data_IF_454867436992
#
_entry.id   IF_454867436992
#
_cell.length_a   1.000
_cell.length_b   1.000
_cell.length_c   1.000
_cell.angle_alpha   90.00
_cell.angle_beta   90.00
_cell.angle_gamma   90.00
#
_symmetry.space_group_name_H-M   'P 1'
#
loop_
_entity.id
_entity.type
_entity.pdbx_description
1 polymer ?
#
# COMPACT_ATOMS: atom_id res chain seq x y z
N UNK A 1 -15.52 -45.77 37.64
CA UNK A 1 -13.91 -45.15 38.67
C UNK A 1 -13.33 -44.38 37.52
N UNK A 2 -13.81 -43.30 37.89
CA UNK A 2 -13.36 -41.96 37.48
C UNK A 2 -12.20 -41.50 38.84
N UNK A 3 -11.07 -41.76 37.89
CA UNK A 3 -9.72 -41.04 39.13
C UNK A 3 -9.98 -39.48 39.05
N UNK A 4 -10.41 -38.71 39.29
CA UNK A 4 -10.32 -37.66 39.28
C UNK A 4 -8.85 -37.05 40.29
N UNK A 5 -7.91 -37.08 39.38
CA UNK A 5 -6.41 -36.84 39.75
C UNK A 5 -6.51 -35.29 40.86
N UNK A 6 -6.80 -35.35 41.97
CA UNK A 6 -6.60 -34.00 42.29
C UNK A 6 -5.84 -33.04 41.75
N UNK A 7 -5.91 -31.80 42.19
CA UNK A 7 -5.18 -30.68 41.80
C UNK A 7 -3.84 -30.86 42.60
N UNK A 8 -3.94 -31.36 43.76
CA UNK A 8 -3.37 -31.26 45.04
C UNK A 8 -1.58 -32.96 44.57
N UNK A 9 -2.27 -33.83 43.81
CA UNK A 9 -1.17 -34.85 43.21
C UNK A 9 -0.89 -34.36 42.07
N UNK A 10 -1.48 -33.63 41.37
CA UNK A 10 -0.40 -32.75 40.10
C UNK A 10 0.49 -31.87 40.59
N UNK A 11 0.43 -31.35 41.63
CA UNK A 11 1.18 -30.21 41.90
C UNK A 11 2.47 -31.03 42.64
N UNK A 12 2.33 -32.49 43.18
CA UNK A 12 2.93 -33.01 44.59
C UNK A 12 4.29 -33.63 42.84
N UNK A 13 3.53 -33.92 41.74
CA UNK A 13 4.64 -34.44 40.75
C UNK A 13 5.59 -33.41 40.17
N UNK A 14 4.60 -32.31 40.01
CA UNK A 14 5.05 -31.29 39.27
C UNK A 14 6.46 -31.01 39.98
N UNK A 15 6.16 -31.03 41.40
CA UNK A 15 7.88 -30.46 42.72
C UNK A 15 8.51 -31.36 42.58
N UNK A 16 7.85 -32.72 42.00
CA UNK A 16 9.38 -33.76 42.27
C UNK A 16 10.08 -33.77 40.83
N UNK A 17 9.36 -33.88 39.34
CA UNK A 17 10.04 -33.63 38.02
C UNK A 17 10.15 -32.04 37.94
N UNK A 18 10.47 -31.61 38.66
CA UNK A 18 10.35 -29.91 38.17
C UNK A 18 11.11 -29.56 36.70
N UNK A 19 12.59 -30.16 37.37
CA UNK A 19 13.45 -30.10 36.30
C UNK A 19 12.83 -30.16 34.80
N UNK A 20 12.10 -31.67 34.49
CA UNK A 20 11.52 -31.77 33.15
C UNK A 20 10.71 -30.80 32.93
N UNK A 21 10.26 -30.27 33.26
CA UNK A 21 9.40 -28.95 32.65
C UNK A 21 9.72 -27.93 32.92
N UNK A 22 10.93 -27.68 33.30
CA UNK A 22 11.94 -26.10 33.64
C UNK A 22 13.03 -26.10 32.03
N UNK A 23 13.42 -27.48 31.89
CA UNK A 23 14.47 -27.36 30.45
C UNK A 23 13.78 -27.48 29.58
N UNK A 24 12.27 -27.56 29.09
CA UNK A 24 11.79 -27.36 28.06
C UNK A 24 11.33 -25.86 27.62
N UNK A 25 10.99 -25.71 28.82
CA UNK A 25 10.08 -24.20 28.82
C UNK A 25 11.20 -23.18 29.08
N UNK A 26 12.09 -23.51 29.86
CA UNK A 26 13.61 -22.61 29.13
C UNK A 26 14.14 -22.42 27.60
N UNK A 27 14.18 -23.77 27.49
CA UNK A 27 14.88 -23.73 26.27
C UNK A 27 13.50 -23.37 24.62
N UNK A 28 12.41 -23.48 25.09
CA UNK A 28 11.76 -22.63 24.31
C UNK A 28 11.64 -21.15 24.63
N UNK A 29 11.58 -20.87 25.24
CA UNK A 29 11.75 -18.99 26.20
C UNK A 29 13.11 -18.24 25.62
N UNK A 30 14.37 -19.14 25.49
CA UNK A 30 15.43 -18.71 25.05
C UNK A 30 15.38 -19.00 23.41
N UNK A 31 15.11 -20.13 22.81
CA UNK A 31 14.30 -19.87 21.38
C UNK A 31 13.62 -18.89 21.18
N UNK A 32 12.72 -18.59 21.65
CA UNK A 32 11.74 -17.21 21.15
C UNK A 32 12.18 -15.99 21.40
N UNK A 33 13.57 -15.84 22.43
CA UNK A 33 13.73 -14.29 22.92
C UNK A 33 14.88 -14.27 21.20
N UNK A 34 15.58 -15.16 21.17
CA UNK A 34 16.89 -15.63 19.86
C UNK A 34 15.66 -15.46 18.38
N UNK A 35 14.77 -15.81 18.06
CA UNK A 35 13.68 -15.52 17.09
C UNK A 35 13.73 -13.76 17.34
N UNK A 36 13.46 -13.46 18.34
CA UNK A 36 12.71 -11.70 18.16
C UNK A 36 13.83 -11.24 18.30
N UNK A 37 14.78 -11.05 18.51
CA UNK A 37 16.54 -10.87 18.69
C UNK A 37 17.22 -10.60 17.08
N UNK A 38 16.57 -11.45 16.23
CA UNK A 38 17.51 -11.66 15.27
C UNK A 38 16.08 -11.64 14.00
N UNK A 39 14.92 -11.76 14.07
CA UNK A 39 13.96 -10.89 13.11
C UNK A 39 14.26 -9.05 13.23
N UNK A 40 14.38 -8.63 12.23
CA UNK A 40 14.61 -7.23 11.54
C UNK A 40 13.53 -6.48 11.98
N UNK A 41 13.00 -5.55 12.56
CA UNK A 41 11.70 -4.35 12.39
C UNK A 41 11.55 -4.09 11.15
N UNK A 42 9.80 -4.41 11.43
CA UNK A 42 9.58 -3.65 9.85
C UNK A 42 8.87 -2.64 10.47
N UNK A 43 8.81 -1.65 9.80
CA UNK A 43 8.15 -0.24 9.67
C UNK A 43 7.25 0.04 8.87
N UNK A 44 5.98 0.38 8.44
CA UNK A 44 5.13 1.14 7.83
C UNK A 44 5.27 2.03 7.76
N UNK A 45 5.25 3.17 6.35
CA UNK A 45 4.49 4.40 6.29
C UNK A 45 3.61 4.25 5.24
N UNK A 46 3.09 5.14 5.58
CA UNK A 46 1.62 5.29 5.05
C UNK A 46 1.37 6.82 4.58
N UNK A 47 0.33 6.99 3.35
CA UNK A 47 0.05 8.36 3.14
C UNK A 47 -1.28 8.18 2.17
N UNK A 48 -2.19 8.96 2.76
CA UNK A 48 -3.46 9.19 2.25
C UNK A 48 -3.63 10.32 1.38
N UNK A 49 -4.16 9.78 0.16
CA UNK A 49 -4.58 10.78 -0.74
C UNK A 49 -5.84 10.65 -1.31
N UNK A 50 -6.50 11.72 -0.64
CA UNK A 50 -7.92 12.77 -0.84
C UNK A 50 -8.23 12.93 -2.54
N UNK A 51 -9.09 12.18 -2.95
CA UNK A 51 -9.61 12.26 -4.51
C UNK A 51 -10.73 13.35 -3.94
N UNK A 52 -10.73 15.01 -4.82
CA UNK A 52 -11.23 15.32 -4.77
C UNK A 52 -12.56 15.43 -5.97
N UNK A 53 -13.47 14.57 -5.88
CA UNK A 53 -14.37 14.88 -7.10
C UNK A 53 -15.18 16.44 -7.70
N UNK A 54 -14.49 16.52 -9.14
CA UNK A 54 -15.11 17.90 -9.52
C UNK A 54 -16.26 17.48 -9.71
N UNK A 55 -17.14 18.69 -8.95
CA UNK A 55 -18.48 18.95 -9.57
C UNK A 55 -19.19 18.64 -11.15
N UNK A 56 -18.92 17.44 -11.28
CA UNK A 56 -19.70 17.41 -12.64
C UNK A 56 -20.92 17.05 -11.97
N UNK A 57 -21.94 18.09 -12.78
CA UNK A 57 -23.61 17.68 -12.15
C UNK A 57 -23.95 16.55 -12.83
N UNK A 58 -24.72 15.85 -11.41
CA UNK A 58 -24.93 14.45 -12.00
C UNK A 58 -26.30 14.28 -12.56
N UNK A 59 -26.08 15.34 -13.16
CA UNK A 59 -27.68 14.63 -13.95
C UNK A 59 -27.22 13.85 -15.84
N UNK A 60 -26.61 14.07 -15.57
CA UNK A 60 -25.21 13.59 -16.92
C UNK A 60 -24.70 12.07 -16.82
N UNK A 61 -24.30 11.47 -15.74
CA UNK A 61 -23.68 9.99 -15.80
C UNK A 61 -23.85 9.82 -14.45
N UNK A 62 -24.87 8.43 -14.22
CA UNK A 62 -25.40 7.51 -12.92
C UNK A 62 -24.45 6.89 -12.75
N UNK A 63 -24.02 6.05 -13.65
CA UNK A 63 -23.71 4.65 -13.33
C UNK A 63 -22.17 4.20 -13.53
N UNK A 64 -20.95 5.08 -13.93
CA UNK A 64 -19.79 4.73 -14.20
C UNK A 64 -18.75 5.62 -13.79
N UNK A 65 -19.06 6.08 -12.56
CA UNK A 65 -18.30 7.35 -11.57
C UNK A 65 -17.22 6.10 -10.85
N UNK A 66 -17.57 5.28 -10.19
CA UNK A 66 -16.44 4.21 -9.33
C UNK A 66 -15.63 3.34 -10.15
N UNK A 67 -15.95 2.61 -11.48
CA UNK A 67 -15.78 2.06 -12.55
C UNK A 67 -14.25 2.89 -13.63
N UNK A 68 -14.60 4.17 -13.44
CA UNK A 68 -13.75 5.28 -13.75
C UNK A 68 -12.72 5.07 -12.89
N UNK A 69 -13.23 5.48 -11.87
CA UNK A 69 -11.87 6.36 -11.18
C UNK A 69 -11.01 5.13 -10.55
N UNK A 70 -11.43 3.66 -10.52
CA UNK A 70 -10.65 2.81 -10.02
C UNK A 70 -9.42 2.19 -11.46
N UNK A 71 -10.52 2.64 -12.41
CA UNK A 71 -9.58 2.29 -13.86
C UNK A 71 -8.40 3.49 -13.87
N UNK A 72 -8.80 4.33 -13.30
CA UNK A 72 -7.51 5.71 -13.75
C UNK A 72 -6.66 5.29 -12.65
N UNK A 73 -6.93 5.05 -11.16
CA UNK A 73 -6.28 4.87 -10.48
C UNK A 73 -5.16 3.77 -10.67
N UNK A 74 -5.30 2.19 -11.69
CA UNK A 74 -4.77 1.49 -11.52
C UNK A 74 -3.81 1.91 -12.54
N UNK A 75 -3.88 2.95 -13.91
CA UNK A 75 -3.11 3.24 -14.98
C UNK A 75 -2.24 4.15 -14.15
N UNK A 76 -2.26 5.27 -13.54
CA UNK A 76 -1.55 6.36 -12.44
C UNK A 76 -0.81 5.09 -11.10
N UNK A 77 -0.91 4.57 -10.87
CA UNK A 77 0.35 3.23 -9.54
C UNK A 77 0.60 2.74 -10.94
N UNK A 78 -0.03 1.98 -12.04
CA UNK A 78 1.37 1.37 -12.95
C UNK A 78 1.86 2.38 -13.43
N UNK A 79 2.02 3.77 -13.65
CA UNK A 79 3.08 4.61 -14.31
C UNK A 79 3.91 4.92 -13.31
N UNK A 80 3.59 5.09 -11.88
CA UNK A 80 4.12 5.41 -10.92
C UNK A 80 5.38 4.35 -10.69
N UNK A 81 4.61 3.18 -10.21
CA UNK A 81 5.62 1.83 -10.17
C UNK A 81 6.53 1.56 -11.61
N UNK A 82 6.43 2.33 -12.60
CA UNK A 82 7.36 1.98 -13.40
C UNK A 82 8.84 1.35 -13.20
N UNK A 83 9.56 0.50 -13.79
CA UNK A 83 10.81 0.12 -12.92
C UNK A 83 12.07 1.00 -12.88
N UNK A 84 11.95 2.51 -13.95
CA UNK A 84 12.57 3.01 -13.94
C UNK A 84 12.74 3.83 -12.61
N UNK A 85 11.42 4.33 -12.08
CA UNK A 85 10.73 5.12 -11.25
C UNK A 85 11.26 4.69 -9.70
N UNK A 86 11.43 3.32 -9.23
CA UNK A 86 11.65 2.57 -8.45
C UNK A 86 12.76 2.38 -8.22
N UNK A 87 13.88 2.23 -9.36
CA UNK A 87 15.38 2.20 -9.67
C UNK A 87 15.82 3.61 -8.88
N UNK A 88 14.85 4.77 -9.60
CA UNK A 88 15.53 6.19 -9.36
C UNK A 88 15.82 6.10 -7.76
N UNK A 89 14.54 5.98 -7.20
CA UNK A 89 13.91 6.07 -5.70
C UNK A 89 15.01 5.22 -4.66
N UNK A 90 15.02 3.58 -5.03
CA UNK A 90 16.12 2.85 -4.34
C UNK A 90 17.34 3.82 -4.17
N UNK A 91 17.55 4.02 -5.62
CA UNK A 91 19.72 4.30 -5.42
C UNK A 91 19.08 6.10 -4.95
N UNK A 92 18.13 7.11 -5.10
CA UNK A 92 18.44 8.18 -4.36
C UNK A 92 18.54 7.85 -2.86
N UNK A 93 17.99 7.19 -2.47
CA UNK A 93 17.28 6.75 -0.76
C UNK A 93 18.52 5.45 -0.63
N UNK A 94 19.07 4.97 -1.16
CA UNK A 94 20.12 4.13 -0.74
C UNK A 94 19.50 2.70 -0.11
N UNK A 95 18.37 2.47 -0.84
CA UNK A 95 17.16 1.11 -0.53
C UNK A 95 18.12 -0.27 -0.63
N UNK A 96 17.54 -1.16 0.10
CA UNK A 96 18.45 -2.64 -0.17
C UNK A 96 20.17 -2.49 0.09
N UNK A 97 20.60 -1.95 1.12
CA UNK A 97 21.94 -1.79 0.21
C UNK A 97 22.70 -3.68 0.73
N UNK A 98 22.57 -4.12 1.27
CA UNK A 98 22.84 -5.81 1.58
C UNK A 98 22.51 -6.38 0.39
N UNK A 99 21.46 -6.32 -0.35
CA UNK A 99 20.68 -7.06 -1.70
C UNK A 99 21.69 -6.83 -2.34
N UNK A 100 21.59 -5.11 -2.79
CA UNK A 100 21.89 -5.06 -4.23
C UNK A 100 23.66 -5.09 -4.66
N UNK A 101 24.07 -6.25 -3.71
CA UNK A 101 25.08 -7.09 -3.58
C UNK A 101 25.20 -8.51 -4.37
N UNK A 102 23.86 -8.66 -4.55
CA UNK A 102 23.36 -10.21 -5.19
C UNK A 102 22.00 -10.03 -6.06
N UNK A 103 21.27 -8.82 -6.15
CA UNK A 103 20.17 -8.46 -6.98
C UNK A 103 20.52 -8.04 -8.28
N UNK A 104 19.74 -8.43 -9.19
CA UNK A 104 20.34 -7.49 -10.46
C UNK A 104 19.13 -6.29 -10.10
N UNK A 105 19.05 -5.22 -11.18
CA UNK A 105 17.96 -4.25 -11.29
C UNK A 105 17.01 -4.35 -11.21
N UNK A 106 16.33 -5.28 -12.07
CA UNK A 106 14.97 -5.65 -12.26
C UNK A 106 14.39 -6.66 -11.21
N UNK A 107 14.97 -7.27 -10.52
CA UNK A 107 14.90 -8.14 -9.25
C UNK A 107 15.02 -7.09 -7.78
N UNK A 108 15.49 -5.86 -7.73
CA UNK A 108 15.53 -4.88 -7.23
C UNK A 108 13.92 -3.92 -7.19
N UNK A 109 14.06 -3.77 -8.29
CA UNK A 109 12.69 -3.16 -9.03
C UNK A 109 11.39 -4.19 -8.23
N UNK A 110 11.69 -5.43 -8.33
CA UNK A 110 10.40 -6.14 -8.42
C UNK A 110 10.44 -6.09 -7.09
N UNK A 111 11.33 -6.82 -5.93
CA UNK A 111 11.84 -6.42 -4.70
C UNK A 111 10.82 -5.35 -3.88
N UNK A 112 11.05 -4.13 -4.31
CA UNK A 112 10.59 -2.40 -4.24
C UNK A 112 9.30 -3.12 -4.55
N UNK A 113 8.81 -3.04 -5.51
CA UNK A 113 7.64 -3.45 -6.00
C UNK A 113 6.64 -4.03 -4.94
N UNK A 114 6.94 -4.88 -4.78
CA UNK A 114 5.88 -5.56 -3.31
C UNK A 114 6.19 -5.02 -2.29
N UNK A 115 7.28 -4.34 -1.37
CA UNK A 115 7.23 -3.52 -0.43
C UNK A 115 6.44 -2.20 -0.43
N UNK A 116 5.69 -1.88 -1.71
CA UNK A 116 4.95 -0.82 -2.28
C UNK A 116 3.34 -1.48 -2.12
N UNK A 117 2.33 -0.50 -1.44
CA UNK A 117 1.23 -1.54 -1.24
C UNK A 117 -0.01 0.03 -1.65
N UNK A 118 -1.08 -0.05 -2.69
CA UNK A 118 -1.68 0.98 -2.88
C UNK A 118 -3.20 0.31 -2.78
N UNK A 119 -3.43 0.84 -2.04
CA UNK A 119 -5.22 -0.15 -1.16
C UNK A 119 -6.17 1.19 -1.89
N UNK A 120 -6.78 1.48 -1.93
CA UNK A 120 -8.54 2.11 -2.49
C UNK A 120 -9.50 1.97 -1.39
N UNK A 121 -9.49 3.33 -1.04
CA UNK A 121 -10.21 3.72 0.17
C UNK A 121 -11.66 4.14 -0.32
N UNK A 122 -12.77 3.06 -0.35
CA UNK A 122 -13.71 3.11 -0.79
C UNK A 122 -15.04 3.59 -0.09
N UNK A 123 -16.08 4.34 -0.09
CA UNK A 123 -17.15 4.84 1.12
C UNK A 123 -18.52 4.26 0.16
N UNK A 124 -19.49 3.77 0.96
CA UNK A 124 -21.05 3.17 0.68
C UNK A 124 -21.45 4.46 0.79
N UNK A 125 -22.10 4.82 -0.69
CA UNK A 125 -22.69 6.47 -0.66
C UNK A 125 -24.30 5.60 -1.23
N UNK A 126 -25.15 6.39 -0.23
CA UNK A 126 -26.49 6.11 -0.96
C UNK A 126 -26.79 7.30 -1.76
N UNK A 127 -27.03 6.80 -2.52
CA UNK A 127 -27.88 8.09 -3.51
C UNK A 127 -29.07 8.22 -2.76
N UNK A 128 -29.57 9.58 -2.41
CA UNK A 128 -30.61 9.84 -2.16
C UNK A 128 -32.33 9.39 -3.17
N UNK A 129 -31.67 9.75 -4.67
CA UNK A 129 -32.97 9.46 -5.59
C UNK A 129 -33.52 8.41 -5.80
N UNK A 130 -31.63 8.03 -5.50
CA UNK A 130 -32.59 6.31 -6.74
C UNK A 130 -32.90 5.27 -5.61
N UNK A 131 -32.54 5.27 -4.38
CA UNK A 131 -31.94 4.59 -2.74
C UNK A 131 -31.14 3.16 -3.16
N UNK A 132 -30.41 3.36 -3.92
CA UNK A 132 -29.31 2.54 -4.63
C UNK A 132 -27.85 2.80 -3.65
N UNK A 133 -27.43 1.84 -2.87
CA UNK A 133 -26.29 1.89 -2.55
C UNK A 133 -24.84 1.57 -3.38
N UNK A 134 -23.53 2.32 -3.53
CA UNK A 134 -23.10 2.21 -4.30
C UNK A 134 -21.66 2.59 -3.67
N UNK A 135 -20.43 2.03 -4.23
CA UNK A 135 -19.48 2.30 -3.45
C UNK A 135 -18.56 3.28 -4.28
N UNK A 136 -18.50 4.49 -3.29
CA UNK A 136 -17.77 5.65 -4.62
C UNK A 136 -15.46 5.51 -3.47
N UNK A 137 -14.85 5.58 -4.66
CA UNK A 137 -13.59 5.81 -4.18
C UNK A 137 -13.43 7.11 -3.87
N UNK A 138 -13.05 7.37 -2.25
CA UNK A 138 -13.00 8.68 -1.89
C UNK A 138 -11.68 9.04 -1.95
N UNK A 139 -10.79 8.15 -1.30
CA UNK A 139 -8.98 8.27 -1.17
C UNK A 139 -8.48 7.09 -2.00
N UNK A 140 -7.03 7.37 -1.81
CA UNK A 140 -6.47 5.81 -1.82
C UNK A 140 -5.29 5.95 -1.10
N UNK A 141 -4.85 5.00 -0.36
CA UNK A 141 -3.40 4.97 0.40
C UNK A 141 -2.28 4.26 -0.15
N UNK A 142 -1.23 5.19 -0.26
CA UNK A 142 -0.18 4.43 -0.28
C UNK A 142 1.06 4.04 0.57
N UNK A 143 1.22 2.93 0.64
CA UNK A 143 2.31 2.05 1.76
C UNK A 143 3.07 1.75 1.62
N UNK A 144 4.35 1.81 2.36
CA UNK A 144 5.79 0.78 2.20
C UNK A 144 6.41 0.66 3.63
N UNK A 145 6.47 -0.65 3.29
CA UNK A 145 7.16 -1.52 4.18
C UNK A 145 8.79 -1.43 4.06
N UNK A 146 9.80 -1.45 5.18
CA UNK A 146 10.89 -0.72 5.23
C UNK A 146 11.53 -0.97 6.71
N UNK A 147 12.85 -1.15 7.10
CA UNK A 147 13.51 -1.89 8.31
C UNK A 147 13.71 -0.45 8.61
N UNK A 148 14.16 0.73 7.94
CA UNK A 148 14.39 2.12 8.51
C UNK A 148 13.15 2.87 8.17
N UNK A 149 12.80 3.38 9.91
CA UNK A 149 11.36 4.63 9.26
C UNK A 149 11.44 5.54 8.68
N UNK A 150 13.07 5.80 8.63
CA UNK A 150 13.40 7.35 8.28
C UNK A 150 13.56 7.08 6.93
N UNK A 151 14.03 6.11 5.74
CA UNK A 151 13.79 5.41 4.70
C UNK A 151 12.49 5.03 3.98
N UNK A 152 11.62 4.71 4.57
CA UNK A 152 10.15 4.42 4.64
C UNK A 152 9.31 5.66 4.22
N UNK A 153 9.71 6.60 5.67
CA UNK A 153 8.81 7.91 5.31
C UNK A 153 9.03 8.77 3.50
N UNK A 154 10.62 8.73 3.68
CA UNK A 154 10.89 9.80 2.58
C UNK A 154 10.51 9.18 1.56
N UNK A 155 10.37 7.73 1.26
CA UNK A 155 9.85 7.56 0.16
C UNK A 155 8.64 7.12 -0.15
N UNK A 156 7.96 7.37 0.93
CA UNK A 156 6.03 7.36 0.51
C UNK A 156 6.01 9.25 0.15
N UNK A 157 6.85 10.07 0.81
CA UNK A 157 6.88 11.40 0.74
C UNK A 157 7.40 11.54 -1.07
N UNK A 158 7.91 10.94 -1.89
CA UNK A 158 8.54 11.06 -3.01
C UNK A 158 7.64 10.09 -3.84
N UNK A 159 7.08 9.10 -3.23
CA UNK A 159 6.27 8.85 -4.38
C UNK A 159 4.77 9.69 -4.17
N UNK A 160 4.39 9.94 -3.36
CA UNK A 160 3.16 11.47 -3.54
C UNK A 160 3.70 11.91 -4.06
N UNK A 161 4.59 12.79 -4.01
CA UNK A 161 5.04 13.85 -5.21
C UNK A 161 5.10 13.43 -6.07
N UNK A 162 5.61 12.34 -6.77
CA UNK A 162 5.71 11.59 -8.04
C UNK A 162 3.90 11.60 -8.51
N UNK A 163 3.35 10.83 -7.92
CA UNK A 163 1.39 10.49 -7.98
C UNK A 163 1.05 12.52 -8.67
N UNK A 164 1.29 13.22 -7.59
CA UNK A 164 0.86 14.27 -7.89
C UNK A 164 1.14 14.98 -9.35
N UNK A 165 2.65 15.17 -9.66
CA UNK A 165 3.41 15.55 -10.70
C UNK A 165 2.65 14.90 -11.84
N UNK A 166 2.96 13.50 -11.80
CA UNK A 166 2.03 12.68 -12.73
C UNK A 166 0.34 12.71 -13.33
N UNK A 167 -0.26 12.93 -12.10
CA UNK A 167 -1.88 13.51 -12.46
C UNK A 167 -1.99 14.75 -13.01
N UNK A 168 -1.21 15.79 -12.08
CA UNK A 168 -1.01 17.04 -12.81
C UNK A 168 -0.42 17.49 -14.49
N UNK A 169 0.90 16.55 -14.96
CA UNK A 169 0.83 16.52 -16.27
C UNK A 169 0.18 15.80 -17.19
N UNK A 170 -0.24 15.01 -16.52
CA UNK A 170 -2.22 14.00 -17.84
C UNK A 170 -3.17 15.32 -17.77
N UNK A 171 -3.18 15.94 -16.25
CA UNK A 171 -3.98 17.50 -16.55
C UNK A 171 -3.82 18.29 -17.35
N UNK A 172 -2.62 18.28 -17.79
CA UNK A 172 -2.26 19.31 -18.79
C UNK A 172 -2.49 19.21 -19.68
N UNK A 173 -1.84 17.71 -20.28
CA UNK A 173 -1.89 17.20 -21.79
C UNK A 173 -3.17 17.08 -22.33
N UNK A 174 -4.35 16.34 -21.42
CA UNK A 174 -5.78 16.44 -21.80
C UNK A 174 -6.19 18.01 -22.06
N UNK A 175 -5.44 19.12 -21.27
CA UNK A 175 -6.15 20.30 -21.80
C UNK A 175 -5.51 20.77 -22.85
N UNK A 176 -4.55 20.49 -23.14
CA UNK A 176 -4.04 20.94 -24.61
C UNK A 176 -4.16 20.58 -25.87
N UNK A 177 -4.80 18.75 -25.42
CA UNK A 177 -5.11 18.37 -26.70
C UNK A 177 -6.72 18.75 -26.82
N UNK A 178 -7.64 18.94 -26.00
CA UNK A 178 -8.85 19.25 -25.72
C UNK A 178 -8.73 20.72 -26.75
N UNK A 179 -8.00 21.65 -25.94
CA UNK A 179 -7.91 23.19 -26.51
C UNK A 179 -7.20 23.21 -28.30
N UNK A 180 -6.22 21.96 -28.28
CA UNK A 180 -5.84 22.34 -29.89
C UNK A 180 -7.54 21.55 -30.90
N UNK A 181 -7.63 20.75 -30.39
CA UNK A 181 -9.55 19.86 -31.18
C UNK A 181 -9.84 21.28 -31.24
N UNK A 182 -10.76 21.54 -30.32
CA UNK A 182 -11.35 23.31 -30.55
C UNK A 182 -10.99 23.98 -31.54
N UNK A 183 -9.69 24.43 -31.85
CA UNK A 183 -9.02 25.37 -32.28
C UNK A 183 -8.97 24.71 -33.93
N UNK A 184 -8.66 23.67 -33.85
CA UNK A 184 -8.73 22.99 -35.56
C UNK A 184 -10.59 22.58 -36.03
N UNK A 185 -11.05 22.13 -35.22
CA UNK A 185 -12.82 22.53 -35.02
C UNK A 185 -13.29 23.89 -35.86
N UNK A 186 -12.86 24.65 -34.96
CA UNK A 186 -13.20 25.86 -35.28
C UNK A 186 -12.57 26.86 -36.61
N UNK A 187 -11.52 25.89 -37.12
CA UNK A 187 -10.73 26.77 -38.23
C UNK A 187 -11.40 25.67 -39.67
N UNK A 188 -12.04 24.40 -39.01
CA UNK A 188 -12.69 24.07 -39.89
C UNK A 188 -14.35 24.42 -40.78
N UNK A 189 -14.73 24.93 -39.31
CA UNK A 189 -16.18 26.14 -39.60
C UNK A 189 -16.10 27.02 -40.02
N UNK A 190 -14.79 27.66 -40.24
CA UNK A 190 -14.23 29.15 -40.88
C UNK A 190 -14.15 28.97 -42.35
N UNK A 191 -14.54 27.98 -43.29
CA UNK A 191 -14.03 27.53 -44.35
C UNK A 191 -15.41 27.44 -45.24
#
# INVERSE_FOLDING_TARGET
>A
MESSLSLREFAFILRRRKWWFIFPATTVIVLAVVIMLVLPPIYRSEATILIESQDIPEDLVPALVGDYVDRRLDVLTRRVLLRDNLLRLANRFELYPEQRRFLTQAELAERMRRDVAVDVLSTEVNDPRTGRSGDMTVAFELRFDYPDPEAARRVVDELVSLYLATNQERRRQVIEETTAFFASERAALER
#
